data_IF_724841311695
#
_entry.id   IF_724841311695
#
_cell.length_a   1.000
_cell.length_b   1.000
_cell.length_c   1.000
_cell.angle_alpha   90.00
_cell.angle_beta   90.00
_cell.angle_gamma   90.00
#
_symmetry.space_group_name_H-M   'P 1'
#
loop_
_entity.id
_entity.type
_entity.pdbx_description
1 polymer ?
#
# COMPACT_ATOMS: atom_id res chain seq x y z
N UNK A 1 -12.36 -29.86 -5.58
CA UNK A 1 -11.64 -30.64 -4.61
C UNK A 1 -9.84 -30.61 -4.53
N UNK A 2 -10.06 -29.92 -5.85
CA UNK A 2 -8.81 -30.52 -6.37
C UNK A 2 -7.77 -29.10 -5.87
N UNK A 3 -7.96 -27.79 -5.99
CA UNK A 3 -7.75 -26.54 -5.44
C UNK A 3 -7.03 -25.94 -4.54
N UNK A 4 -7.18 -26.97 -3.18
CA UNK A 4 -6.78 -26.01 -1.92
C UNK A 4 -5.05 -27.26 -1.78
N UNK A 5 -4.77 -28.11 -2.89
CA UNK A 5 -3.52 -28.92 -2.90
C UNK A 5 -2.62 -27.77 -3.67
N UNK A 6 -3.01 -27.07 -4.80
CA UNK A 6 -1.94 -26.33 -5.86
C UNK A 6 -1.00 -25.15 -4.70
N UNK A 7 -1.81 -24.74 -4.07
CA UNK A 7 -1.02 -23.76 -3.18
C UNK A 7 -0.10 -24.26 -2.18
N UNK A 8 -0.76 -25.36 -1.10
CA UNK A 8 0.02 -26.05 -0.41
C UNK A 8 1.35 -27.02 -1.43
N UNK A 9 1.10 -27.44 -2.33
CA UNK A 9 2.05 -28.07 -3.39
C UNK A 9 3.04 -27.06 -3.63
N UNK A 10 2.62 -25.50 -4.04
CA UNK A 10 3.71 -24.72 -4.14
C UNK A 10 5.01 -24.20 -3.18
N UNK A 11 4.39 -24.55 -1.95
CA UNK A 11 4.81 -24.05 -0.81
C UNK A 11 5.85 -25.35 -0.51
N UNK A 12 5.56 -26.08 -0.40
CA UNK A 12 6.21 -27.42 -0.17
C UNK A 12 7.44 -28.33 -1.39
N UNK A 13 7.32 -27.45 -2.53
CA UNK A 13 8.04 -27.98 -3.70
C UNK A 13 9.82 -27.17 -3.40
N UNK A 14 9.60 -26.51 -2.91
CA UNK A 14 11.24 -25.14 -2.92
C UNK A 14 12.08 -26.61 -1.99
N UNK A 15 11.55 -26.77 -0.75
CA UNK A 15 12.12 -27.39 0.60
C UNK A 15 12.30 -29.48 -0.20
N UNK A 16 11.43 -29.61 -0.83
CA UNK A 16 11.38 -31.55 -1.64
C UNK A 16 12.50 -31.03 -2.51
N UNK A 17 12.39 -30.32 -3.63
CA UNK A 17 13.62 -30.06 -4.79
C UNK A 17 14.93 -30.42 -4.21
N UNK A 18 15.38 -29.55 -3.37
CA UNK A 18 16.74 -29.12 -2.73
C UNK A 18 16.38 -30.47 -1.78
N UNK A 19 15.84 -31.18 -0.96
CA UNK A 19 16.05 -32.20 -0.08
C UNK A 19 16.73 -33.63 -0.76
N UNK A 20 16.16 -33.39 -2.19
CA UNK A 20 16.01 -35.22 -2.68
C UNK A 20 17.17 -34.79 -4.10
N UNK A 21 17.87 -33.91 -4.19
CA UNK A 21 19.06 -33.75 -5.15
C UNK A 21 18.25 -33.87 -6.35
N UNK A 22 17.46 -33.02 -7.29
CA UNK A 22 16.67 -33.04 -8.19
C UNK A 22 17.90 -32.40 -9.14
N UNK A 23 17.77 -32.67 -10.34
CA UNK A 23 18.73 -31.53 -11.40
C UNK A 23 17.74 -30.51 -11.66
N UNK A 24 18.30 -29.59 -10.98
CA UNK A 24 18.26 -28.03 -11.23
C UNK A 24 18.86 -27.05 -12.09
N UNK A 25 18.72 -26.22 -12.92
CA UNK A 25 19.58 -25.17 -13.41
C UNK A 25 18.90 -23.69 -13.05
N UNK A 26 20.34 -23.39 -12.37
CA UNK A 26 20.61 -21.53 -12.05
C UNK A 26 20.38 -20.66 -12.65
N UNK A 27 19.12 -19.91 -12.69
CA UNK A 27 18.75 -18.55 -13.24
C UNK A 27 18.64 -17.48 -12.45
N UNK A 28 19.76 -16.75 -13.01
CA UNK A 28 19.90 -15.66 -12.33
C UNK A 28 19.24 -14.57 -12.68
N UNK A 29 18.65 -13.82 -11.90
CA UNK A 29 17.60 -12.60 -12.00
C UNK A 29 17.44 -11.61 -10.78
N UNK A 30 18.00 -10.89 -11.48
CA UNK A 30 18.53 -9.23 -10.81
C UNK A 30 19.22 -9.66 -9.85
N UNK A 31 19.33 -9.41 -8.39
CA UNK A 31 20.23 -9.60 -6.99
C UNK A 31 19.80 -11.59 -6.38
N UNK A 32 18.80 -11.85 -7.31
CA UNK A 32 18.86 -13.15 -6.62
C UNK A 32 19.06 -14.47 -7.70
N UNK A 33 19.33 -15.57 -6.88
CA UNK A 33 19.29 -17.11 -7.83
C UNK A 33 17.93 -17.70 -8.14
N UNK A 34 17.49 -18.04 -8.84
CA UNK A 34 16.28 -18.95 -9.02
C UNK A 34 16.78 -20.52 -9.88
N UNK A 35 15.93 -21.25 -9.36
CA UNK A 35 16.10 -23.02 -9.68
C UNK A 35 14.83 -23.34 -10.69
N UNK A 36 15.44 -23.49 -11.47
CA UNK A 36 14.74 -24.12 -12.84
C UNK A 36 14.78 -25.25 -12.67
N UNK A 37 13.36 -26.43 -13.01
CA UNK A 37 13.81 -28.20 -12.27
C UNK A 37 14.22 -28.40 -13.88
N UNK A 38 15.09 -29.11 -13.90
CA UNK A 38 15.47 -29.82 -15.69
C UNK A 38 15.44 -31.07 -15.65
N UNK A 39 15.41 -32.09 -14.50
CA UNK A 39 14.76 -33.15 -14.11
C UNK A 39 14.12 -33.88 -13.14
N UNK A 40 13.29 -34.71 -12.79
CA UNK A 40 12.72 -35.01 -11.77
C UNK A 40 12.44 -36.86 -11.82
N UNK A 41 11.97 -37.30 -10.83
CA UNK A 41 12.13 -38.75 -10.85
C UNK A 41 10.59 -38.94 -11.39
N UNK A 42 10.14 -40.44 -12.18
CA UNK A 42 9.13 -40.21 -12.87
C UNK A 42 8.02 -40.02 -12.44
N UNK A 43 7.49 -40.63 -11.04
CA UNK A 43 6.31 -39.85 -10.50
C UNK A 43 6.37 -38.07 -10.58
N UNK A 44 6.82 -37.50 -11.26
CA UNK A 44 6.95 -35.79 -11.11
C UNK A 44 7.67 -35.25 -12.06
N UNK A 45 7.52 -35.58 -13.13
CA UNK A 45 7.97 -35.40 -14.39
C UNK A 45 6.85 -34.11 -14.68
N UNK A 46 6.01 -34.11 -14.31
CA UNK A 46 4.86 -32.66 -14.45
C UNK A 46 5.41 -31.54 -13.65
N UNK A 47 6.64 -31.65 -12.82
CA UNK A 47 6.99 -30.75 -12.39
C UNK A 47 8.68 -29.87 -12.82
N UNK A 48 9.12 -30.42 -14.32
CA UNK A 48 9.95 -30.27 -14.71
C UNK A 48 9.63 -29.15 -15.58
N UNK A 49 10.61 -27.77 -15.70
CA UNK A 49 9.69 -26.37 -16.23
C UNK A 49 9.48 -25.43 -15.02
N UNK A 50 9.72 -26.06 -13.86
CA UNK A 50 9.11 -25.25 -12.57
C UNK A 50 10.12 -24.50 -11.94
N UNK A 51 9.92 -23.22 -11.76
CA UNK A 51 10.69 -22.43 -10.93
C UNK A 51 10.70 -22.13 -9.46
N UNK A 52 11.89 -22.41 -8.86
CA UNK A 52 11.59 -21.90 -7.18
C UNK A 52 12.70 -21.03 -6.72
N UNK A 53 12.99 -20.48 -5.75
CA UNK A 53 13.42 -20.07 -5.38
C UNK A 53 13.91 -20.04 -3.83
N UNK A 54 15.32 -20.19 -3.99
CA UNK A 54 16.11 -20.63 -2.87
C UNK A 54 17.03 -19.14 -1.83
N UNK A 55 16.01 -19.00 -0.71
CA UNK A 55 16.62 -17.73 0.17
C UNK A 55 17.49 -18.06 1.18
N UNK A 56 18.94 -18.09 1.48
CA UNK A 56 19.63 -18.31 2.39
C UNK A 56 19.58 -16.84 3.24
N UNK A 57 19.10 -16.95 4.36
CA UNK A 57 18.88 -16.04 5.15
C UNK A 57 20.50 -16.30 6.09
N UNK A 58 21.20 -15.09 5.55
CA UNK A 58 22.74 -15.22 6.23
C UNK A 58 21.90 -13.88 7.37
N UNK A 59 22.06 -14.51 8.92
CA UNK A 59 21.71 -13.61 10.30
C UNK A 59 21.06 -13.51 10.94
N UNK A 60 20.87 -13.32 12.48
CA UNK A 60 20.07 -13.69 13.53
C UNK A 60 18.58 -13.16 13.77
N UNK A 61 17.29 -13.62 13.75
CA UNK A 61 16.59 -13.25 14.80
C UNK A 61 16.60 -14.76 15.62
N UNK A 62 16.48 -14.45 16.73
CA UNK A 62 15.63 -15.40 18.30
C UNK A 62 14.56 -14.47 17.91
N UNK A 63 13.55 -15.39 18.60
CA UNK A 63 11.87 -15.35 18.82
C UNK A 63 11.00 -14.23 18.30
N UNK A 64 10.62 -15.01 17.12
CA UNK A 64 9.08 -14.84 16.66
C UNK A 64 8.81 -16.14 16.06
N UNK A 65 7.44 -16.96 16.74
CA UNK A 65 7.03 -17.85 16.41
C UNK A 65 5.67 -17.57 17.05
N UNK A 66 5.04 -17.30 16.09
CA UNK A 66 3.15 -17.50 16.41
C UNK A 66 2.59 -17.44 15.21
N UNK A 67 2.42 -18.73 14.28
CA UNK A 67 1.42 -19.36 13.35
C UNK A 67 0.83 -20.33 13.30
N UNK A 68 -0.31 -20.61 13.38
CA UNK A 68 -1.38 -22.13 13.61
C UNK A 68 -0.89 -22.62 12.29
N UNK A 69 -0.22 -22.31 11.28
CA UNK A 69 0.44 -23.19 10.23
C UNK A 69 1.25 -24.61 10.80
N UNK A 70 1.85 -24.28 11.52
CA UNK A 70 3.44 -24.99 11.64
C UNK A 70 2.59 -25.89 12.74
N UNK A 71 2.20 -26.10 13.70
CA UNK A 71 0.99 -27.33 14.50
C UNK A 71 0.09 -27.97 13.46
N UNK A 72 -0.39 -27.29 12.72
CA UNK A 72 -0.93 -27.76 11.58
C UNK A 72 -0.34 -28.89 10.80
N UNK A 73 0.78 -28.56 10.32
CA UNK A 73 1.37 -29.33 9.13
C UNK A 73 2.09 -30.49 10.23
N UNK A 74 2.39 -30.00 11.12
CA UNK A 74 3.46 -31.10 12.21
C UNK A 74 2.35 -32.47 12.15
N UNK A 75 1.25 -31.70 12.96
CA UNK A 75 -0.10 -32.77 13.12
C UNK A 75 -0.53 -33.68 11.90
N UNK A 76 -0.61 -32.97 10.59
CA UNK A 76 -0.56 -33.85 9.52
C UNK A 76 0.24 -34.77 8.78
N UNK A 77 1.92 -34.41 9.23
CA UNK A 77 3.15 -35.18 8.69
C UNK A 77 3.06 -36.31 9.78
N UNK A 78 2.91 -36.06 10.91
CA UNK A 78 2.85 -37.12 12.29
C UNK A 78 1.51 -38.35 12.16
N UNK A 79 0.79 -37.70 11.12
CA UNK A 79 -0.12 -38.55 10.89
C UNK A 79 -0.65 -39.68 9.93
N UNK A 80 0.64 -39.45 9.02
CA UNK A 80 0.50 -40.43 7.87
C UNK A 80 1.57 -41.00 7.75
N UNK A 81 2.20 -41.71 8.57
CA UNK A 81 3.12 -42.24 8.70
C UNK A 81 4.54 -42.14 8.22
N UNK A 82 5.11 -40.74 7.61
CA UNK A 82 6.03 -40.37 6.97
C UNK A 82 7.37 -40.57 8.26
N UNK A 83 8.20 -41.27 8.88
CA UNK A 83 9.21 -41.39 9.59
C UNK A 83 10.63 -40.59 8.92
N UNK A 84 10.01 -39.03 8.73
CA UNK A 84 11.04 -38.33 8.70
C UNK A 84 10.73 -37.30 10.18
N UNK A 85 12.20 -37.23 10.48
CA UNK A 85 12.90 -36.68 11.71
C UNK A 85 13.03 -34.76 11.42
N UNK A 86 11.76 -34.08 11.54
CA UNK A 86 12.18 -32.93 10.91
C UNK A 86 13.19 -31.75 12.27
N UNK A 87 14.26 -31.57 11.53
CA UNK A 87 14.94 -30.51 12.13
C UNK A 87 14.07 -29.00 12.59
N UNK A 88 13.30 -29.00 14.00
CA UNK A 88 12.93 -27.73 14.68
C UNK A 88 13.60 -26.41 14.13
N UNK A 89 14.67 -26.67 13.65
CA UNK A 89 15.76 -25.43 13.22
C UNK A 89 16.08 -25.33 12.19
N UNK A 90 15.94 -25.88 11.06
CA UNK A 90 15.66 -25.33 10.05
C UNK A 90 14.53 -24.43 9.39
N UNK A 91 14.67 -23.26 9.35
CA UNK A 91 14.04 -21.86 9.18
C UNK A 91 13.56 -22.25 7.52
N UNK A 92 12.48 -22.55 7.07
CA UNK A 92 12.37 -22.17 5.73
C UNK A 92 10.74 -21.41 6.21
N UNK A 93 10.59 -19.94 5.36
CA UNK A 93 9.21 -19.35 5.79
C UNK A 93 8.64 -18.92 3.95
N UNK A 94 7.36 -18.90 4.13
CA UNK A 94 6.67 -19.24 2.40
C UNK A 94 7.00 -18.62 1.81
N UNK A 95 6.80 -18.91 0.41
CA UNK A 95 6.65 -17.95 -1.17
C UNK A 95 5.45 -17.04 -1.31
N UNK A 96 6.22 -16.06 -1.74
CA UNK A 96 4.88 -15.23 -2.18
C UNK A 96 4.83 -15.05 -3.87
N UNK A 97 4.44 -15.20 -4.39
CA UNK A 97 4.37 -15.02 -5.84
C UNK A 97 3.62 -13.20 -6.04
N UNK A 98 4.30 -12.66 -6.79
CA UNK A 98 3.78 -11.39 -7.30
C UNK A 98 2.41 -11.30 -8.10
N UNK A 99 1.80 -10.47 -8.10
CA UNK A 99 0.30 -9.95 -8.27
C UNK A 99 0.38 -10.17 -9.73
N UNK A 100 1.44 -9.67 -10.52
CA UNK A 100 2.00 -9.55 -11.92
C UNK A 100 2.76 -10.76 -12.27
N UNK A 101 3.19 -11.67 -11.53
CA UNK A 101 3.28 -13.34 -11.85
C UNK A 101 1.70 -14.00 -11.96
N UNK A 102 1.56 -14.19 -10.94
CA UNK A 102 0.35 -14.60 -10.76
C UNK A 102 -0.85 -14.44 -12.19
N UNK A 103 -0.93 -12.93 -12.45
CA UNK A 103 -1.71 -12.34 -13.44
C UNK A 103 -1.05 -13.16 -14.94
N UNK A 104 -0.06 -13.30 -15.14
CA UNK A 104 0.55 -13.63 -16.67
C UNK A 104 0.43 -15.22 -16.45
N UNK A 105 0.54 -15.92 -15.38
CA UNK A 105 0.27 -17.66 -15.40
C UNK A 105 -0.53 -18.07 -14.57
N UNK A 106 -1.29 -17.56 -13.76
CA UNK A 106 -2.58 -18.17 -13.52
C UNK A 106 -3.55 -16.79 -13.30
N UNK A 107 -3.97 -16.60 -14.44
CA UNK A 107 -5.20 -15.41 -14.83
C UNK A 107 -6.59 -15.80 -14.55
N UNK A 108 -6.62 -17.26 -14.31
CA UNK A 108 -7.90 -18.27 -13.61
C UNK A 108 -8.14 -17.59 -12.03
N UNK A 109 -7.30 -17.32 -11.51
CA UNK A 109 -7.28 -17.13 -10.25
C UNK A 109 -7.69 -15.82 -9.59
N UNK A 110 -7.75 -15.15 -10.65
CA UNK A 110 -8.11 -13.81 -10.76
C UNK A 110 -9.60 -13.53 -11.21
N UNK A 111 -9.75 -14.05 -12.06
CA UNK A 111 -11.37 -14.27 -13.03
C UNK A 111 -12.24 -15.65 -11.89
N UNK A 112 -11.83 -15.48 -10.63
CA UNK A 112 -12.82 -16.79 -9.85
C UNK A 112 -14.23 -15.80 -10.42
N UNK A 113 -15.24 -16.40 -10.86
CA UNK A 113 -16.50 -15.86 -11.16
C UNK A 113 -17.07 -16.94 -10.18
N UNK A 114 -17.29 -16.44 -8.50
CA UNK A 114 -18.16 -17.32 -7.67
C UNK A 114 -19.25 -16.44 -7.57
N UNK A 115 -20.28 -17.35 -7.26
CA UNK A 115 -21.84 -16.55 -6.86
C UNK A 115 -21.54 -15.76 -5.81
N UNK A 116 -22.22 -14.83 -6.30
CA UNK A 116 -22.61 -13.96 -4.73
C UNK A 116 -23.96 -14.01 -4.82
N UNK A 117 -24.30 -14.47 -3.15
CA UNK A 117 -25.18 -14.50 -3.03
C UNK A 117 -26.22 -13.33 -2.50
N UNK A 118 -27.29 -13.17 -2.54
CA UNK A 118 -28.64 -12.65 -1.59
C UNK A 118 -28.15 -11.67 -0.32
N UNK A 119 -27.51 -12.66 0.28
CA UNK A 119 -26.94 -12.49 1.57
C UNK A 119 -25.53 -11.39 1.53
N UNK A 120 -24.68 -12.22 0.73
CA UNK A 120 -23.74 -11.39 0.77
C UNK A 120 -23.52 -10.24 0.16
N UNK A 121 -25.16 -9.96 -1.10
CA UNK A 121 -24.77 -8.27 -1.53
C UNK A 121 -25.57 -7.25 -0.14
N UNK A 122 -26.94 -7.90 0.31
CA UNK A 122 -27.41 -7.14 1.55
C UNK A 122 -26.07 -6.51 2.98
N UNK A 123 -25.17 -7.49 2.90
CA UNK A 123 -24.00 -7.44 3.56
C UNK A 123 -23.21 -6.20 3.05
N UNK A 124 -22.98 -6.16 1.90
CA UNK A 124 -21.94 -5.39 1.30
C UNK A 124 -23.06 -3.97 1.14
N UNK A 125 -24.03 -3.95 0.40
CA UNK A 125 -24.77 -2.69 0.03
C UNK A 125 -25.02 -1.93 1.76
N UNK A 126 -25.77 -3.09 2.91
CA UNK A 126 -25.84 -2.59 4.31
C UNK A 126 -24.39 -1.06 4.35
N UNK A 127 -23.09 -2.37 4.69
CA UNK A 127 -21.89 -1.46 4.65
C UNK A 127 -21.88 -0.19 4.12
N UNK A 128 -21.14 -0.50 2.63
CA UNK A 128 -21.62 0.53 2.16
C UNK A 128 -22.45 1.77 2.14
N UNK A 129 -23.63 1.63 2.43
CA UNK A 129 -24.55 2.62 2.60
C UNK A 129 -24.41 3.41 3.86
N UNK A 130 -24.02 2.79 4.91
CA UNK A 130 -23.92 3.38 6.35
C UNK A 130 -23.13 3.66 6.65
N UNK A 131 -22.03 2.69 6.26
CA UNK A 131 -20.62 3.11 6.83
C UNK A 131 -19.79 3.61 5.84
N UNK A 132 -19.06 3.68 4.56
CA UNK A 132 -18.59 4.12 3.56
C UNK A 132 -18.82 5.51 3.39
N UNK A 133 -17.40 6.19 3.24
CA UNK A 133 -17.47 7.78 3.36
C UNK A 133 -17.59 8.34 1.78
N UNK A 134 -16.86 7.34 0.83
CA UNK A 134 -17.11 7.14 -0.81
C UNK A 134 -18.20 7.09 -1.56
N UNK A 135 -19.31 6.74 -0.49
CA UNK A 135 -20.87 5.80 -1.02
C UNK A 135 -21.71 7.28 -1.49
N UNK A 136 -21.59 8.16 -0.83
CA UNK A 136 -22.37 9.89 -1.36
C UNK A 136 -22.00 10.27 -2.92
N UNK A 137 -20.84 9.81 -3.17
CA UNK A 137 -19.69 10.21 -4.79
C UNK A 137 -20.67 8.94 -5.52
N UNK A 138 -20.69 7.55 -4.85
CA UNK A 138 -20.99 6.53 -5.83
C UNK A 138 -22.77 6.88 -6.09
N UNK A 139 -23.68 7.32 -5.25
CA UNK A 139 -25.10 8.23 -5.83
C UNK A 139 -24.85 8.38 -6.67
N UNK A 140 -24.04 9.87 -6.89
CA UNK A 140 -23.99 10.80 -7.68
C UNK A 140 -23.68 10.17 -9.04
N UNK A 141 -22.71 9.44 -8.92
CA UNK A 141 -22.73 8.75 -10.12
C UNK A 141 -23.45 7.80 -10.82
N UNK A 142 -24.76 7.78 -10.19
CA UNK A 142 -25.55 6.72 -10.73
C UNK A 142 -25.64 5.28 -9.84
N UNK A 143 -25.02 5.31 -8.98
CA UNK A 143 -24.75 4.06 -7.90
C UNK A 143 -26.49 4.14 -7.31
N UNK A 144 -26.95 3.15 -7.48
CA UNK A 144 -28.58 2.49 -7.19
C UNK A 144 -28.58 1.06 -6.18
N UNK A 145 -29.30 0.88 -5.66
CA UNK A 145 -30.14 -0.61 -5.03
C UNK A 145 -29.96 -1.39 -6.10
N UNK A 146 -30.84 -1.20 -7.21
CA UNK A 146 -31.87 -1.71 -8.14
C UNK A 146 -30.78 -2.46 -8.96
N UNK A 147 -30.08 -1.69 -9.49
CA UNK A 147 -28.39 -2.14 -10.27
C UNK A 147 -27.90 -2.94 -9.23
N UNK A 148 -27.30 -3.34 -7.93
CA UNK A 148 -26.59 -3.46 -7.49
C UNK A 148 -27.10 -4.65 -6.91
N UNK A 149 -28.45 -4.96 -6.73
CA UNK A 149 -29.02 -6.09 -6.49
C UNK A 149 -29.30 -7.28 -7.84
N UNK A 150 -29.07 -6.77 -8.58
CA UNK A 150 -28.97 -8.15 -10.06
C UNK A 150 -27.72 -8.82 -10.10
N UNK A 151 -26.62 -8.10 -9.33
CA UNK A 151 -25.31 -8.90 -9.49
C UNK A 151 -25.47 -10.39 -8.71
N UNK A 152 -24.90 -11.54 -9.69
CA UNK A 152 -25.19 -12.90 -9.54
C UNK A 152 -23.31 -13.56 -9.12
N UNK A 153 -22.74 -13.10 -9.68
CA UNK A 153 -21.08 -13.02 -9.40
C UNK A 153 -19.85 -12.04 -9.19
N UNK A 154 -19.30 -12.77 -8.88
CA UNK A 154 -17.88 -11.21 -8.49
C UNK A 154 -17.38 -10.82 -9.82
N UNK A 155 -17.57 -11.53 -10.87
CA UNK A 155 -17.09 -10.30 -11.91
C UNK A 155 -17.89 -9.30 -12.52
N UNK A 156 -19.53 -9.66 -12.36
CA UNK A 156 -20.63 -8.50 -12.41
C UNK A 156 -20.31 -7.33 -11.39
N UNK A 157 -20.26 -7.77 -9.95
CA UNK A 157 -19.83 -7.02 -8.65
C UNK A 157 -18.31 -6.51 -9.05
N UNK A 158 -17.31 -6.83 -9.37
CA UNK A 158 -16.13 -5.94 -9.95
C UNK A 158 -16.39 -5.08 -10.91
N UNK A 159 -17.45 -5.13 -12.07
CA UNK A 159 -17.50 -4.60 -13.03
C UNK A 159 -18.21 -2.83 -12.78
N UNK A 160 -19.54 -3.63 -11.65
CA UNK A 160 -20.00 -2.55 -10.94
C UNK A 160 -18.80 -1.47 -10.41
N UNK A 161 -18.18 -2.49 -9.30
CA UNK A 161 -17.38 -1.42 -8.49
C UNK A 161 -16.38 -0.73 -8.97
N UNK A 162 -15.89 -0.94 -10.02
CA UNK A 162 -14.24 -0.12 -10.95
C UNK A 162 -15.42 0.77 -11.37
N UNK A 163 -16.53 0.57 -11.58
CA UNK A 163 -17.10 1.97 -12.29
C UNK A 163 -17.60 3.05 -11.28
N UNK A 164 -17.26 2.85 -9.93
CA UNK A 164 -17.69 3.69 -9.15
C UNK A 164 -17.25 4.03 -7.80
N UNK A 165 -16.43 2.84 -8.04
CA UNK A 165 -15.21 3.48 -6.78
C UNK A 165 -13.74 3.83 -7.32
N UNK A 166 -13.55 5.18 -6.88
CA UNK A 166 -12.00 5.63 -7.07
C UNK A 166 -11.53 6.02 -5.58
N UNK A 167 -11.04 4.34 -4.77
CA UNK A 167 -10.89 4.76 -3.49
C UNK A 167 -9.75 3.24 -3.34
N UNK A 168 -8.30 3.61 -3.38
CA UNK A 168 -6.99 2.88 -2.84
C UNK A 168 -7.60 1.72 -1.67
N UNK A 169 -8.07 2.99 -0.44
CA UNK A 169 -8.51 2.12 0.33
C UNK A 169 -9.65 0.90 0.49
N UNK A 170 -9.96 1.14 -0.57
CA UNK A 170 -11.49 0.18 -0.80
C UNK A 170 -10.97 -1.38 -1.34
N UNK A 171 -10.97 -2.15 -0.16
CA UNK A 171 -11.07 -3.56 -0.55
C UNK A 171 -11.96 -4.04 -0.20
N UNK A 172 -12.06 -5.43 -0.86
CA UNK A 172 -13.34 -6.00 -1.12
C UNK A 172 -12.68 -7.77 -1.13
N UNK A 173 -13.35 -8.44 -0.14
CA UNK A 173 -12.97 -10.11 -0.18
C UNK A 173 -14.38 -10.65 -0.31
N UNK A 174 -14.54 -11.33 -1.34
CA UNK A 174 -15.73 -12.59 -1.18
C UNK A 174 -15.31 -14.15 -1.10
N UNK A 175 -15.42 -14.53 -0.32
CA UNK A 175 -14.62 -16.07 -0.20
C UNK A 175 -13.17 -16.10 -0.68
N UNK A 176 -12.94 -16.79 -1.54
CA UNK A 176 -11.21 -16.67 -2.47
C UNK A 176 -11.51 -15.20 -3.57
N UNK A 177 -12.33 -14.46 -3.72
CA UNK A 177 -12.04 -13.73 -4.64
C UNK A 177 -11.50 -12.00 -3.62
N UNK A 178 -10.86 -11.55 -4.66
CA UNK A 178 -10.08 -10.07 -3.66
C UNK A 178 -10.47 -8.83 -4.75
N UNK A 179 -10.83 -7.73 -4.68
CA UNK A 179 -11.02 -6.78 -5.09
C UNK A 179 -10.27 -5.53 -4.57
N UNK A 180 -9.10 -4.86 -4.92
CA UNK A 180 -8.64 -3.56 -4.51
C UNK A 180 -8.52 -2.80 -5.83
N UNK A 181 -8.62 -1.51 -5.35
CA UNK A 181 -8.54 -0.49 -6.12
C UNK A 181 -7.37 0.28 -6.17
N UNK A 182 -6.39 -0.08 -7.82
CA UNK A 182 -5.57 0.89 -7.79
C UNK A 182 -6.05 1.90 -8.43
N UNK A 183 -5.39 3.28 -7.71
CA UNK A 183 -5.51 4.88 -7.91
C UNK A 183 -4.70 5.56 -8.48
N UNK A 184 -4.31 5.46 -9.75
CA UNK A 184 -3.50 6.64 -10.08
C UNK A 184 -4.45 7.56 -11.18
N UNK A 185 -4.68 8.66 -10.91
CA UNK A 185 -5.62 9.42 -11.18
C UNK A 185 -5.06 10.03 -12.95
N UNK A 186 -3.88 10.11 -12.69
CA UNK A 186 -3.28 10.66 -13.70
C UNK A 186 -1.80 10.61 -14.26
N UNK A 187 -1.77 10.16 -15.37
CA UNK A 187 -0.63 9.25 -16.09
C UNK A 187 0.48 10.75 -16.34
N UNK A 188 0.57 11.72 -16.12
CA UNK A 188 1.13 12.95 -16.11
C UNK A 188 2.50 12.78 -14.91
N UNK A 189 2.63 11.92 -13.74
CA UNK A 189 3.44 12.10 -13.07
C UNK A 189 3.75 10.20 -12.66
N UNK A 190 5.12 10.30 -12.69
CA UNK A 190 5.64 8.91 -12.34
C UNK A 190 5.76 9.06 -11.00
N UNK A 191 5.44 8.00 -10.59
CA UNK A 191 5.87 7.15 -9.25
C UNK A 191 7.36 7.84 -8.85
N UNK A 192 7.86 8.16 -7.68
CA UNK A 192 8.92 8.30 -7.29
C UNK A 192 9.83 6.74 -7.48
N UNK A 193 10.94 6.85 -7.74
CA UNK A 193 11.89 5.47 -7.61
C UNK A 193 12.63 5.34 -6.27
N UNK A 194 12.30 6.18 -5.77
CA UNK A 194 12.74 5.90 -4.34
C UNK A 194 12.17 4.46 -3.29
N UNK A 195 12.69 4.21 -2.76
CA UNK A 195 12.24 2.79 -1.60
C UNK A 195 11.50 3.31 -0.58
N UNK A 196 10.82 2.37 -0.41
CA UNK A 196 9.50 2.36 1.02
C UNK A 196 10.06 3.01 2.22
N UNK A 197 9.11 3.76 2.44
CA UNK A 197 9.95 4.05 4.27
C UNK A 197 11.40 4.83 4.24
N UNK A 198 11.64 5.98 3.19
CA UNK A 198 12.80 6.58 3.49
C UNK A 198 12.16 7.76 4.27
N UNK A 199 13.63 7.76 4.86
CA UNK A 199 13.22 9.28 5.45
C UNK A 199 14.99 9.99 5.26
N UNK A 200 14.70 11.67 4.74
CA UNK A 200 16.25 12.10 4.46
C UNK A 200 15.89 13.60 4.92
N UNK A 201 17.19 14.01 5.34
CA UNK A 201 16.87 15.71 5.69
C UNK A 201 18.22 16.55 4.89
N UNK A 202 18.24 17.37 4.75
CA UNK A 202 19.17 18.34 3.99
C UNK A 202 19.09 20.09 4.26
N UNK A 203 20.03 20.17 4.49
CA UNK A 203 19.84 22.16 5.05
C UNK A 203 20.79 22.46 3.23
N UNK A 204 19.52 24.02 3.41
CA UNK A 204 20.58 24.81 2.16
C UNK A 204 20.70 25.79 2.93
N UNK A 205 21.11 26.82 2.31
CA UNK A 205 21.51 28.05 2.51
C UNK A 205 20.13 28.94 3.50
N UNK A 206 19.18 28.54 2.74
CA UNK A 206 17.77 29.30 3.17
C UNK A 206 16.53 27.87 3.42
N UNK A 207 16.85 26.95 2.74
CA UNK A 207 15.75 26.04 3.44
C UNK A 207 16.21 24.80 4.07
N UNK A 208 15.46 24.21 4.66
CA UNK A 208 15.31 22.88 5.04
C UNK A 208 14.40 21.94 4.75
N UNK A 209 15.07 20.77 4.00
CA UNK A 209 14.45 19.98 3.12
C UNK A 209 14.29 18.48 3.81
N UNK A 210 13.17 17.82 3.87
CA UNK A 210 12.67 16.99 4.02
C UNK A 210 12.22 15.74 3.25
N UNK A 211 12.58 14.72 3.22
CA UNK A 211 11.94 13.70 2.15
C UNK A 211 11.38 12.59 2.87
N UNK A 212 10.55 11.97 2.30
CA UNK A 212 9.72 10.80 3.35
C UNK A 212 8.63 9.68 2.39
N UNK A 213 9.21 8.88 2.05
CA UNK A 213 7.96 8.12 1.30
C UNK A 213 6.94 7.07 1.69
N UNK A 214 6.67 7.63 3.42
CA UNK A 214 6.01 6.32 4.18
C UNK A 214 5.86 6.92 5.47
N UNK A 215 4.47 7.08 6.11
CA UNK A 215 3.80 7.65 7.23
C UNK A 215 4.00 6.42 8.00
N UNK A 216 3.92 5.38 8.00
CA UNK A 216 3.97 4.06 8.69
C UNK A 216 4.34 3.42 9.99
N UNK A 217 4.34 2.31 10.85
CA UNK A 217 5.00 2.26 12.10
C UNK A 217 6.44 1.86 11.35
N UNK A 218 6.62 1.49 10.44
CA UNK A 218 7.99 0.89 10.04
C UNK A 218 8.87 2.16 9.78
N UNK A 219 8.66 3.20 8.87
CA UNK A 219 9.13 4.37 9.40
C UNK A 219 9.57 5.09 10.52
N UNK A 220 11.10 4.67 11.33
CA UNK A 220 10.75 4.89 12.31
C UNK A 220 11.65 6.06 12.53
N UNK A 221 12.39 6.52 11.49
CA UNK A 221 13.48 7.91 10.89
C UNK A 221 11.93 8.91 10.55
N UNK A 222 11.45 8.63 10.46
CA UNK A 222 10.28 10.09 10.58
C UNK A 222 9.21 9.69 11.27
N UNK A 223 8.84 8.92 12.10
CA UNK A 223 8.37 8.79 13.67
C UNK A 223 9.30 9.53 14.43
N UNK A 224 10.56 9.41 14.65
CA UNK A 224 11.04 10.25 15.56
C UNK A 224 11.89 11.13 14.94
N UNK A 225 11.88 12.28 14.04
CA UNK A 225 12.33 13.28 13.73
C UNK A 225 11.62 14.28 13.06
N UNK A 226 10.62 14.28 12.25
CA UNK A 226 9.81 14.69 11.51
C UNK A 226 9.29 15.77 12.78
N UNK A 227 8.86 15.64 13.81
CA UNK A 227 8.47 16.91 14.70
C UNK A 227 10.02 17.60 15.10
N UNK A 228 11.11 17.19 14.88
CA UNK A 228 12.09 18.16 15.53
C UNK A 228 12.76 19.06 14.36
N UNK A 229 12.27 18.78 13.48
CA UNK A 229 12.20 19.53 12.13
C UNK A 229 12.34 21.17 12.59
N UNK A 230 10.57 21.00 13.06
CA UNK A 230 10.16 22.21 13.45
C UNK A 230 11.43 23.33 14.08
N UNK A 231 12.91 22.91 15.14
CA UNK A 231 13.91 23.48 15.96
C UNK A 231 14.79 23.54 15.12
N UNK A 232 15.15 22.70 14.51
CA UNK A 232 15.74 22.76 13.10
C UNK A 232 16.07 23.81 12.03
N UNK A 233 14.62 24.30 11.67
CA UNK A 233 14.23 24.85 10.68
C UNK A 233 13.50 26.22 11.06
N UNK A 234 13.66 26.45 12.45
CA UNK A 234 13.11 28.01 12.75
C UNK A 234 13.71 29.03 12.36
N UNK A 235 14.69 29.19 11.93
CA UNK A 235 15.45 30.28 11.37
C UNK A 235 15.91 29.98 9.84
N UNK A 236 15.02 29.40 9.29
CA UNK A 236 15.03 29.09 7.65
C UNK A 236 13.80 29.96 7.21
N UNK A 237 14.13 30.49 5.82
CA UNK A 237 12.83 30.91 4.98
C UNK A 237 12.00 29.94 4.48
N UNK A 238 12.38 28.65 4.53
CA UNK A 238 11.85 27.66 3.96
C UNK A 238 11.67 26.56 4.81
N UNK A 239 10.62 25.77 5.02
CA UNK A 239 10.79 24.32 5.34
C UNK A 239 10.23 23.41 4.63
N UNK A 240 10.62 22.26 3.82
CA UNK A 240 10.15 21.68 2.60
C UNK A 240 9.73 20.48 2.87
N UNK A 241 8.86 19.96 3.01
CA UNK A 241 8.21 18.33 3.18
C UNK A 241 7.93 17.96 1.52
N UNK A 242 8.93 16.78 1.04
CA UNK A 242 8.28 16.02 0.38
C UNK A 242 7.61 14.25 0.34
N UNK A 243 6.71 14.64 1.35
CA UNK A 243 5.82 13.16 0.56
C UNK A 243 5.27 12.66 -0.50
N UNK A 244 5.83 13.02 -1.96
CA UNK A 244 5.29 12.67 -3.07
C UNK A 244 5.79 10.98 -2.90
N UNK A 245 4.56 10.06 -3.55
CA UNK A 245 4.68 9.12 -3.23
C UNK A 245 4.58 7.96 -1.99
N UNK A 246 4.17 9.08 -1.04
CA UNK A 246 3.53 8.65 0.30
C UNK A 246 2.04 7.85 0.31
N UNK A 247 2.27 6.90 0.82
CA UNK A 247 0.82 6.36 1.35
C UNK A 247 0.23 6.19 1.97
N UNK A 248 0.83 6.86 2.68
CA UNK A 248 -0.18 6.97 4.05
C UNK A 248 0.62 6.17 5.45
N UNK A 249 -0.22 6.87 6.42
CA UNK A 249 0.48 5.80 7.66
C UNK A 249 -0.13 7.16 8.72
N UNK A 250 1.22 7.31 9.56
CA UNK A 250 0.53 7.87 11.12
C UNK A 250 0.53 9.28 10.44
N UNK A 251 -0.71 10.22 10.78
CA UNK A 251 -0.49 12.24 10.97
C UNK A 251 0.28 12.71 12.41
N UNK A 252 0.35 11.87 13.51
CA UNK A 252 0.63 12.14 14.71
C UNK A 252 2.00 13.01 14.68
N UNK A 253 3.27 12.46 13.90
CA UNK A 253 4.24 13.42 13.92
C UNK A 253 3.75 14.76 13.15
N UNK A 254 3.03 14.87 12.40
CA UNK A 254 2.60 16.73 11.74
C UNK A 254 1.90 17.10 12.56
N UNK A 255 1.08 16.35 13.01
CA UNK A 255 0.24 17.30 14.00
C UNK A 255 1.69 17.87 14.83
N UNK A 256 2.38 17.52 15.73
CA UNK A 256 3.22 17.62 16.33
C UNK A 256 4.11 18.77 15.93
N UNK A 257 4.33 18.53 14.77
CA UNK A 257 5.55 19.27 14.02
C UNK A 257 4.81 21.03 13.49
N UNK A 258 3.52 20.54 13.02
CA UNK A 258 2.42 21.82 13.18
C UNK A 258 2.58 22.52 14.86
N UNK A 259 2.06 22.01 15.76
CA UNK A 259 2.11 22.66 16.90
C UNK A 259 3.30 23.53 17.63
N UNK A 260 4.68 22.55 17.12
CA UNK A 260 5.94 23.52 17.84
C UNK A 260 6.17 24.47 16.63
N UNK A 261 5.96 24.70 15.00
CA UNK A 261 5.69 25.89 14.17
C UNK A 261 5.29 26.66 14.58
N UNK A 262 4.01 26.23 15.51
CA UNK A 262 3.07 27.06 15.94
C UNK A 262 3.66 28.76 17.49
N UNK A 263 4.06 27.82 18.09
CA UNK A 263 4.69 27.74 19.20
C UNK A 263 6.02 28.85 19.00
N UNK A 264 6.74 27.96 17.95
CA UNK A 264 8.14 29.15 17.62
C UNK A 264 7.99 30.13 16.96
N UNK A 265 6.74 30.26 16.67
CA UNK A 265 5.98 31.31 15.47
C UNK A 265 6.70 31.54 14.56
N UNK A 266 6.89 30.39 13.87
CA UNK A 266 7.91 30.33 12.83
C UNK A 266 7.02 31.27 11.63
N UNK A 267 7.77 32.14 10.93
CA UNK A 267 7.59 33.23 9.88
C UNK A 267 7.62 32.68 8.62
N UNK A 268 8.36 31.72 7.94
CA UNK A 268 8.58 31.32 7.36
C UNK A 268 7.29 30.98 6.45
N UNK A 269 8.06 30.30 5.30
CA UNK A 269 6.71 29.46 4.51
C UNK A 269 6.67 27.69 4.74
N UNK A 270 6.05 26.91 5.01
CA UNK A 270 6.09 24.95 4.44
C UNK A 270 5.28 24.78 3.47
N UNK A 271 6.65 24.35 2.55
CA UNK A 271 5.69 24.32 1.39
C UNK A 271 5.89 22.61 1.01
N UNK A 272 4.97 21.67 0.60
CA UNK A 272 4.83 20.43 1.18
C UNK A 272 4.66 19.74 -0.72
N UNK A 273 5.37 19.25 -0.85
CA UNK A 273 5.58 18.42 -2.43
C UNK A 273 4.19 17.34 -2.33
N UNK A 274 3.93 16.94 -3.12
CA UNK A 274 2.96 16.10 -3.61
C UNK A 274 2.82 15.68 -5.08
N UNK A 275 2.78 14.37 -5.28
CA UNK A 275 2.14 13.51 -6.42
C UNK A 275 0.95 12.95 -6.22
N UNK A 276 0.57 12.46 -7.67
CA UNK A 276 -0.42 11.60 -7.42
C UNK A 276 -0.53 10.09 -6.85
N UNK A 277 0.46 9.73 -6.06
CA UNK A 277 1.13 9.01 -5.73
C UNK A 277 1.02 9.17 -4.03
N UNK A 278 0.71 10.65 -3.57
CA UNK A 278 0.62 11.13 -2.47
C UNK A 278 -0.73 10.59 -1.69
N UNK A 279 -1.10 9.97 -1.08
CA UNK A 279 -2.68 9.14 -0.48
C UNK A 279 -2.93 9.67 0.93
N UNK A 280 -3.69 9.83 1.24
CA UNK A 280 -4.01 9.56 2.99
C UNK A 280 -3.06 10.59 3.92
N UNK A 281 -2.81 10.33 4.99
CA UNK A 281 -1.59 10.89 5.73
C UNK A 281 -0.23 11.53 4.84
N UNK A 282 -0.21 11.04 3.96
CA UNK A 282 1.17 11.23 2.52
C UNK A 282 0.79 12.43 1.40
N UNK A 283 -0.61 12.94 2.27
CA UNK A 283 -1.00 13.74 1.67
C UNK A 283 -0.69 15.38 2.94
N UNK A 284 0.20 14.87 3.87
CA UNK A 284 0.56 16.25 4.99
C UNK A 284 -0.69 16.94 5.31
N UNK A 285 -1.81 16.72 5.64
CA UNK A 285 -3.34 17.48 5.59
C UNK A 285 -3.01 18.37 7.11
N UNK A 286 -2.17 17.79 8.45
CA UNK A 286 -2.23 18.31 9.18
C UNK A 286 -1.33 19.59 9.18
N UNK A 287 -0.07 20.01 7.81
CA UNK A 287 0.69 21.45 7.51
C UNK A 287 -0.54 22.11 6.42
N UNK A 288 -0.89 21.32 5.57
CA UNK A 288 -1.43 22.11 3.97
C UNK A 288 -2.85 22.60 4.57
N UNK A 289 -3.73 21.88 5.00
CA UNK A 289 -5.34 21.48 5.05
C UNK A 289 -5.53 22.30 6.16
N UNK A 290 -5.51 22.49 7.47
CA UNK A 290 -5.94 23.22 8.56
C UNK A 290 -6.15 24.71 8.86
N UNK A 291 -7.29 25.13 9.53
CA UNK A 291 -7.66 26.03 9.07
C UNK A 291 -6.42 26.79 10.68
N UNK A 292 -6.34 28.03 10.93
CA UNK A 292 -5.44 28.56 12.40
C UNK A 292 -3.85 28.52 12.15
N UNK A 293 -3.20 28.24 10.71
CA UNK A 293 -1.77 28.22 10.56
C UNK A 293 -1.08 29.65 10.93
N UNK A 294 -0.28 29.85 11.82
CA UNK A 294 0.93 30.89 12.19
C UNK A 294 2.12 31.24 11.31
N UNK A 295 1.88 30.35 10.20
CA UNK A 295 2.91 30.17 8.89
C UNK A 295 2.56 30.21 7.72
N UNK A 296 3.08 30.56 6.90
CA UNK A 296 2.72 30.42 5.18
C UNK A 296 2.54 28.95 5.26
N UNK A 297 2.14 28.56 3.84
CA UNK A 297 2.10 27.05 3.61
C UNK A 297 1.77 27.00 2.10
N UNK A 298 2.51 26.36 0.92
CA UNK A 298 2.13 26.43 -0.17
C UNK A 298 1.98 24.40 -0.38
N UNK A 299 1.24 24.20 -1.56
CA UNK A 299 1.46 22.86 -1.93
C UNK A 299 1.57 23.32 -3.83
N UNK A 300 2.86 22.38 -3.34
CA UNK A 300 3.94 22.05 -4.73
C UNK A 300 3.60 20.71 -5.26
N UNK A 301 3.00 20.72 -6.61
CA UNK A 301 3.44 19.68 -7.45
C UNK A 301 2.68 19.19 -8.28
N UNK A 302 1.82 17.50 -8.17
CA UNK A 302 0.71 17.85 -8.96
C UNK A 302 -0.40 17.85 -8.51
N UNK A 303 -1.53 17.09 -8.76
CA UNK A 303 -2.72 15.98 -8.08
C UNK A 303 -1.75 15.49 -6.68
N UNK A 304 -2.73 15.26 -5.55
CA UNK A 304 -2.69 14.18 -4.69
C UNK A 304 -3.59 13.09 -5.23
N UNK A 305 -3.60 12.17 -4.23
CA UNK A 305 -4.48 10.68 -4.33
C UNK A 305 -5.66 10.88 -3.48
N UNK A 306 -5.97 12.12 -3.13
CA UNK A 306 -7.24 12.46 -1.98
C UNK A 306 -7.94 11.67 -1.47
N UNK A 307 -7.19 10.84 -0.62
CA UNK A 307 -7.78 10.30 0.29
C UNK A 307 -7.76 10.55 2.30
N UNK A 308 -8.02 11.86 2.21
CA UNK A 308 -8.26 12.43 3.34
C UNK A 308 -9.04 12.45 4.07
N UNK A 309 -10.21 12.88 3.40
CA UNK A 309 -11.74 12.47 3.68
C UNK A 309 -12.15 11.32 4.94
N UNK A 310 -11.58 10.64 4.52
CA UNK A 310 -11.56 9.34 5.14
C UNK A 310 -10.77 9.01 6.69
N UNK A 311 -11.75 8.85 7.79
CA UNK A 311 -11.87 8.46 8.97
C UNK A 311 -10.96 7.34 9.07
N UNK A 312 -10.43 6.73 10.04
CA UNK A 312 -9.75 5.68 10.61
C UNK A 312 -9.84 4.21 9.44
N UNK A 313 -9.01 3.58 8.59
CA UNK A 313 -10.15 2.78 7.77
C UNK A 313 -10.31 1.56 8.76
N UNK A 314 -11.29 0.69 8.47
CA UNK A 314 -11.95 -0.36 9.78
C UNK A 314 -12.26 -1.53 8.47
N UNK A 315 -11.87 -2.59 9.16
CA UNK A 315 -12.69 -3.97 8.48
C UNK A 315 -13.94 -4.50 8.96
N UNK A 316 -14.73 -4.58 8.29
CA UNK A 316 -16.29 -4.95 8.31
C UNK A 316 -16.26 -6.23 7.81
N UNK A 317 -16.97 -7.42 8.41
CA UNK A 317 -17.04 -8.97 8.19
C UNK A 317 -18.67 -9.33 8.46
N UNK A 318 -18.30 -10.11 7.33
CA UNK A 318 -20.28 -11.02 8.02
C UNK A 318 -20.00 -11.94 8.75
N UNK A 319 -20.57 -12.57 9.63
CA UNK A 319 -20.97 -13.48 10.35
C UNK A 319 -19.60 -14.61 10.28
N UNK A 320 -19.85 -15.11 9.17
CA UNK A 320 -18.79 -16.62 8.54
C UNK A 320 -17.57 -16.03 8.22
N UNK A 321 -17.79 -14.61 8.13
CA UNK A 321 -16.41 -13.84 7.31
C UNK A 321 -16.21 -14.28 5.38
N UNK A 322 -17.32 -14.59 5.19
CA UNK A 322 -16.97 -15.45 3.41
C UNK A 322 -17.02 -13.71 3.23
N UNK A 323 -17.35 -12.81 3.53
CA UNK A 323 -17.15 -11.08 3.26
C UNK A 323 -16.38 -10.55 3.83
N UNK A 324 -15.46 -9.94 3.10
CA UNK A 324 -14.69 -8.56 4.11
C UNK A 324 -14.71 -7.76 3.20
N UNK A 325 -15.02 -6.47 4.22
CA UNK A 325 -14.88 -5.04 3.29
C UNK A 325 -13.97 -4.26 4.57
N UNK A 326 -12.60 -3.58 3.90
CA UNK A 326 -11.87 -2.65 4.40
C UNK A 326 -11.79 -1.61 3.80
N UNK A 327 -11.97 -0.27 4.36
CA UNK A 327 -12.84 0.89 3.77
C UNK A 327 -12.47 2.19 5.01
N UNK A 328 -12.20 3.39 4.49
CA UNK A 328 -12.78 4.92 5.43
C UNK A 328 -13.84 4.70 5.53
N UNK A 329 -14.57 5.03 6.77
CA UNK A 329 -15.81 5.35 7.42
C UNK A 329 -16.06 7.11 7.55
N UNK A 330 -16.99 7.42 7.66
CA UNK A 330 -17.71 8.90 7.36
C UNK A 330 -17.68 9.64 8.50
N UNK A 331 -16.93 9.25 9.75
CA UNK A 331 -17.41 9.77 11.10
C UNK A 331 -16.25 10.70 10.73
N UNK A 332 -15.25 11.69 10.50
CA UNK A 332 -14.63 12.79 10.07
C UNK A 332 -14.57 13.08 8.84
N UNK A 333 -15.70 14.38 9.03
CA UNK A 333 -15.77 15.43 8.18
C UNK A 333 -14.94 16.55 8.26
N UNK A 334 -13.82 16.21 7.53
CA UNK A 334 -12.96 17.54 7.79
C UNK A 334 -13.49 18.51 7.19
N UNK A 335 -13.29 19.88 7.40
CA UNK A 335 -13.13 21.21 6.70
C UNK A 335 -12.43 20.66 5.51
N UNK A 336 -12.54 20.50 4.51
CA UNK A 336 -11.69 20.33 3.18
C UNK A 336 -11.49 21.39 2.62
N UNK A 337 -10.10 22.19 2.23
CA UNK A 337 -10.29 23.37 1.71
C UNK A 337 -11.01 23.44 -0.19
N UNK A 338 -10.61 24.47 -0.18
CA UNK A 338 -11.38 24.91 -1.81
C UNK A 338 -11.10 24.19 -2.98
N UNK A 339 -9.38 23.38 -2.91
CA UNK A 339 -9.04 23.33 -4.01
C UNK A 339 -9.40 21.12 -4.01
N UNK A 340 -9.92 21.18 -3.07
CA UNK A 340 -10.13 19.66 -2.75
C UNK A 340 -10.98 19.10 -4.05
N UNK A 341 -10.67 18.06 -4.67
CA UNK A 341 -11.08 17.61 -5.73
C UNK A 341 -12.34 16.46 -5.92
N UNK A 342 -11.84 15.71 -4.87
CA UNK A 342 -12.72 14.38 -4.39
C UNK A 342 -12.11 13.35 -4.10
N UNK A 343 -12.08 12.29 -3.54
CA UNK A 343 -11.66 11.22 -3.26
C UNK A 343 -11.12 10.66 -4.63
N UNK A 344 -10.05 9.90 -4.70
CA UNK A 344 -9.36 9.77 -5.69
C UNK A 344 -9.06 10.87 -6.76
N UNK A 345 -8.86 11.99 -6.39
CA UNK A 345 -8.50 13.09 -7.25
C UNK A 345 -7.54 14.08 -6.78
N UNK A 346 -7.62 13.91 -4.88
CA UNK A 346 -7.00 14.86 -4.87
C UNK A 346 -7.11 16.21 -4.27
N UNK A 347 -6.16 16.93 -3.83
CA UNK A 347 -5.95 18.50 -4.07
C UNK A 347 -5.50 18.91 -5.51
N UNK A 348 -5.48 20.00 -5.79
CA UNK A 348 -5.09 20.89 -6.76
C UNK A 348 -3.92 21.41 -6.29
N UNK A 349 -2.65 21.21 -6.66
CA UNK A 349 -1.84 22.32 -6.34
C UNK A 349 -1.63 24.01 -5.91
N UNK A 350 -1.19 24.58 -5.13
CA UNK A 350 -1.04 26.16 -5.15
C UNK A 350 -0.03 25.90 -6.88
N UNK A 351 1.07 25.84 -6.82
CA UNK A 351 1.19 25.55 -7.77
C UNK A 351 1.89 24.34 -8.63
N UNK A 352 1.95 24.29 -9.88
CA UNK A 352 1.50 23.05 -10.44
C UNK A 352 3.40 23.07 -10.71
N UNK A 353 3.59 21.30 -10.28
CA UNK A 353 4.97 20.99 -10.77
C UNK A 353 4.95 19.54 -11.03
N UNK A 354 5.59 19.15 -12.33
CA UNK A 354 6.15 18.05 -12.41
C UNK A 354 7.69 17.41 -11.49
N UNK A 355 8.05 15.97 -11.43
CA UNK A 355 9.33 15.88 -11.05
C UNK A 355 10.67 16.87 -11.56
N UNK A 356 10.25 16.56 -12.93
CA UNK A 356 10.82 16.75 -13.60
C UNK A 356 11.43 18.78 -13.36
N UNK A 357 10.11 19.12 -13.12
CA UNK A 357 10.24 20.74 -13.26
C UNK A 357 10.27 21.23 -11.82
N UNK A 358 10.41 20.18 -10.73
CA UNK A 358 10.17 20.82 -9.12
C UNK A 358 11.30 21.88 -8.82
N UNK A 359 12.41 21.57 -9.01
CA UNK A 359 13.75 21.95 -8.93
C UNK A 359 13.44 24.00 -9.36
N UNK A 360 13.45 23.77 -10.49
CA UNK A 360 13.12 25.21 -11.18
C UNK A 360 12.21 25.95 -10.83
N UNK A 361 10.96 24.99 -10.48
CA UNK A 361 9.87 26.09 -9.68
C UNK A 361 10.00 26.44 -8.15
N UNK A 362 10.74 25.68 -7.67
CA UNK A 362 11.26 25.96 -6.31
C UNK A 362 12.50 27.15 -6.05
N UNK A 363 12.97 27.14 -7.28
CA UNK A 363 14.22 28.08 -7.66
C UNK A 363 13.10 29.45 -7.86
N UNK A 364 12.26 29.52 -8.34
CA UNK A 364 11.76 30.68 -9.20
C UNK A 364 11.04 31.24 -7.52
N UNK A 365 10.35 30.44 -6.83
CA UNK A 365 10.11 30.55 -5.20
C UNK A 365 10.88 31.03 -4.37
N UNK A 366 12.24 31.21 -4.52
CA UNK A 366 13.14 31.88 -4.21
C UNK A 366 14.03 30.91 -3.25
N UNK A 367 14.17 29.66 -3.64
CA UNK A 367 14.33 28.45 -2.62
C UNK A 367 15.44 27.88 -2.63
N UNK A 368 16.55 28.14 -2.14
CA UNK A 368 17.94 27.19 -2.33
C UNK A 368 17.36 25.94 -2.08
N UNK A 369 18.01 24.88 -3.54
CA UNK A 369 17.67 23.76 -4.31
C UNK A 369 19.16 23.19 -3.84
N UNK A 370 20.07 23.59 -3.79
CA UNK A 370 21.87 23.21 -3.71
C UNK A 370 21.94 21.82 -3.00
N UNK A 371 22.22 21.16 -4.10
CA UNK A 371 22.35 19.52 -3.50
C UNK A 371 20.97 19.11 -2.46
N UNK A 372 20.06 18.80 -3.28
CA UNK A 372 18.85 18.25 -2.99
C UNK A 372 18.34 17.57 -4.90
N UNK A 373 18.15 16.16 -4.89
CA UNK A 373 17.68 15.37 -6.03
C UNK A 373 16.57 14.86 -5.82
N UNK A 374 15.58 15.95 -7.24
CA UNK A 374 14.07 15.20 -7.42
C UNK A 374 14.26 13.70 -7.60
N UNK A 375 13.95 12.68 -7.35
CA UNK A 375 14.04 11.51 -8.16
C UNK A 375 12.34 10.75 -8.18
#
# INVERSE_FOLDING_TARGET
MIRKSLVAILLMLGSFVFANDWNVQEVPYENYVYYLVTDAPEKYNNLIGTMVFAWQSRSSYRNLYESSCKDGIIKFLNKEDFSIEIDPNNGIDSAFLSVSFMEKYFPELFNINIPVTKTDLEFIWDSLSSKYAGFSEMKKKGFNKKQFYKINNTKDLKTLLDKYIEDCHFQLNVREFSYNQNTAYDEGSKKSKDPANIYFEKETSNSYYVRFTGCGVENDLYNKNLQKVALKAVNKDFIILDSRSNQGGSDFPQILLRKDLNNLKYKGTVIVLQDNWSFSSGEVWHIFGVNGLKFKRLLVGTHSGGMQNYGNCQVYSNVNKDVVLYFGYSNFRKNLPSNYLGDGKGYEPDVWATTETMASVLTDLGVDVTGIEFK
#
